data_IF_638990396444
#
_entry.id   IF_638990396444
#
_cell.length_a   1.000
_cell.length_b   1.000
_cell.length_c   1.000
_cell.angle_alpha   90.00
_cell.angle_beta   90.00
_cell.angle_gamma   90.00
#
_symmetry.space_group_name_H-M   'P 1'
#
loop_
_entity.id
_entity.type
_entity.pdbx_description
1 polymer ?
#
# COMPACT_ATOMS: atom_id res chain seq x y z
N UNK A 1 31.54 10.88 3.92
CA UNK A 1 30.63 9.71 3.06
C UNK A 1 29.09 10.08 2.97
N UNK A 2 28.72 10.18 1.51
CA UNK A 2 27.43 10.13 0.76
C UNK A 2 26.91 8.98 1.34
N UNK A 3 26.24 9.52 2.31
CA UNK A 3 24.86 8.39 2.40
C UNK A 3 23.81 8.53 1.52
N UNK A 4 23.32 7.43 1.10
CA UNK A 4 22.70 7.83 0.18
C UNK A 4 21.15 7.57 1.06
N UNK A 5 20.70 8.88 1.02
CA UNK A 5 18.98 9.26 1.31
C UNK A 5 17.91 8.12 1.52
N UNK A 6 18.12 7.40 0.58
CA UNK A 6 17.13 6.34 0.24
C UNK A 6 17.24 4.84 1.13
N UNK A 7 18.31 4.53 1.50
CA UNK A 7 18.85 3.63 2.43
C UNK A 7 17.83 2.98 2.70
N UNK A 8 17.19 3.88 4.17
CA UNK A 8 16.46 3.44 4.99
C UNK A 8 14.63 3.00 3.92
N UNK A 9 14.47 3.90 3.24
CA UNK A 9 13.01 3.24 2.06
C UNK A 9 13.71 2.14 1.86
N UNK A 10 14.74 1.58 1.28
CA UNK A 10 14.93 0.25 0.62
C UNK A 10 15.05 -0.61 2.02
N UNK A 11 15.30 -0.73 3.10
CA UNK A 11 14.67 -1.33 4.30
C UNK A 11 13.40 -1.38 4.56
N UNK A 12 12.87 -0.41 4.48
CA UNK A 12 10.96 -0.34 4.69
C UNK A 12 10.38 -0.88 3.74
N UNK A 13 11.03 -0.91 2.76
CA UNK A 13 10.25 -2.15 1.53
C UNK A 13 10.34 -3.30 1.13
N UNK A 14 11.71 -3.55 1.70
CA UNK A 14 11.81 -5.40 2.39
C UNK A 14 11.05 -5.63 3.11
N UNK A 15 10.80 -4.99 4.53
CA UNK A 15 10.07 -5.20 5.48
C UNK A 15 8.57 -5.54 5.29
N UNK A 16 8.34 -4.69 4.37
CA UNK A 16 6.93 -4.54 3.86
C UNK A 16 6.65 -5.61 3.24
N UNK A 17 7.76 -5.58 2.30
CA UNK A 17 7.43 -7.14 1.11
C UNK A 17 7.20 -8.44 1.90
N UNK A 18 7.64 -8.89 3.32
CA UNK A 18 7.85 -9.65 4.09
C UNK A 18 6.19 -9.81 4.79
N UNK A 19 5.84 -7.95 5.56
CA UNK A 19 5.25 -8.28 6.15
C UNK A 19 3.77 -8.20 5.82
N UNK A 20 3.53 -7.75 4.29
CA UNK A 20 2.49 -7.70 3.89
C UNK A 20 1.97 -8.95 3.37
N UNK A 21 1.85 -9.64 2.97
CA UNK A 21 1.90 -11.15 2.29
C UNK A 21 1.68 -12.08 4.05
N UNK A 22 2.06 -11.75 5.11
CA UNK A 22 2.11 -12.43 6.08
C UNK A 22 0.48 -11.84 6.99
N UNK A 23 0.21 -10.60 6.48
CA UNK A 23 -1.13 -9.94 7.41
C UNK A 23 -2.08 -10.60 6.50
N UNK A 24 -2.00 -10.48 5.27
CA UNK A 24 -2.94 -10.62 4.45
C UNK A 24 -3.45 -12.28 3.83
N UNK A 25 -2.31 -12.91 4.43
CA UNK A 25 -2.86 -14.38 3.90
C UNK A 25 -3.73 -14.66 4.83
N UNK A 26 -3.45 -14.17 6.67
CA UNK A 26 -3.95 -14.90 7.64
C UNK A 26 -5.48 -15.27 7.81
N UNK A 27 -6.28 -14.23 6.73
CA UNK A 27 -7.92 -14.07 6.93
C UNK A 27 -8.36 -15.03 6.08
N UNK A 28 -7.16 -15.52 4.80
CA UNK A 28 -7.74 -16.72 3.82
C UNK A 28 -8.02 -17.59 4.71
N UNK A 29 -7.61 -18.46 6.08
CA UNK A 29 -7.41 -19.46 6.44
C UNK A 29 -9.02 -19.73 7.69
N UNK A 30 -9.26 -18.41 7.38
CA UNK A 30 -11.28 -18.26 8.06
C UNK A 30 -12.19 -18.31 7.23
N UNK A 31 -11.91 -17.73 5.65
CA UNK A 31 -12.93 -17.84 4.99
C UNK A 31 -13.36 -19.01 3.99
N UNK A 32 -12.43 -20.31 4.47
CA UNK A 32 -12.91 -21.33 3.99
C UNK A 32 -13.93 -22.33 5.07
N UNK A 33 -13.99 -21.60 5.78
CA UNK A 33 -14.64 -22.50 8.04
C UNK A 33 -15.73 -21.63 8.22
N UNK A 34 -16.10 -20.59 8.16
CA UNK A 34 -17.02 -19.81 9.30
C UNK A 34 -17.45 -18.41 8.23
N UNK A 35 -18.67 -18.03 8.88
CA UNK A 35 -19.61 -17.45 8.39
C UNK A 35 -18.42 -15.55 8.57
N UNK A 36 -18.75 -15.16 7.17
CA UNK A 36 -18.24 -13.76 7.14
C UNK A 36 -18.56 -12.70 8.04
N UNK A 37 -19.81 -12.57 8.51
CA UNK A 37 -20.67 -11.87 8.87
C UNK A 37 -19.99 -11.85 10.49
N UNK A 38 -19.66 -12.87 10.95
CA UNK A 38 -19.39 -13.12 12.32
C UNK A 38 -17.24 -13.03 12.53
N UNK A 39 -16.85 -13.58 11.41
CA UNK A 39 -15.29 -12.88 11.24
C UNK A 39 -15.09 -11.77 11.22
N UNK A 40 -16.22 -11.04 10.29
CA UNK A 40 -15.67 -9.14 10.68
C UNK A 40 -16.34 -8.36 11.89
N UNK A 41 -17.34 -8.94 12.67
CA UNK A 41 -17.41 -8.92 14.37
C UNK A 41 -16.64 -9.29 14.94
N UNK A 42 -16.06 -10.58 15.25
CA UNK A 42 -14.78 -10.91 15.60
C UNK A 42 -13.64 -10.00 15.90
N UNK A 43 -12.94 -9.83 14.67
CA UNK A 43 -12.16 -8.45 13.77
C UNK A 43 -12.42 -7.35 14.24
N UNK A 44 -14.05 -6.84 14.76
CA UNK A 44 -13.96 -4.98 15.01
C UNK A 44 -14.04 -5.25 16.60
N UNK A 45 -14.21 -6.25 17.34
CA UNK A 45 -14.63 -6.31 18.30
C UNK A 45 -12.89 -6.68 19.50
N UNK A 46 -12.49 -6.96 18.44
CA UNK A 46 -10.81 -7.38 19.19
C UNK A 46 -9.91 -6.25 19.24
N UNK A 47 -8.97 -6.44 20.05
CA UNK A 47 -7.52 -5.23 19.80
C UNK A 47 -6.64 -6.04 20.13
N UNK A 48 -5.92 -6.60 18.91
CA UNK A 48 -4.75 -7.47 18.97
C UNK A 48 -3.64 -7.40 18.01
N UNK A 49 -2.60 -8.03 18.12
CA UNK A 49 -1.39 -8.18 17.46
C UNK A 49 -1.28 -7.92 16.17
N UNK A 50 -2.48 -8.18 15.56
CA UNK A 50 -2.88 -8.20 14.33
C UNK A 50 -2.95 -6.46 13.55
N UNK A 51 -3.81 -5.91 14.61
CA UNK A 51 -4.34 -4.21 14.92
C UNK A 51 -2.84 -3.36 14.71
N UNK A 52 -1.68 -4.30 15.59
CA UNK A 52 -0.65 -3.17 15.61
C UNK A 52 -0.04 -3.27 14.41
N UNK A 53 0.20 -4.53 13.79
CA UNK A 53 0.43 -5.12 12.54
C UNK A 53 0.38 -4.33 11.26
N UNK A 54 -1.05 -4.22 11.40
CA UNK A 54 -2.07 -3.69 10.31
C UNK A 54 -1.35 -1.89 10.45
N UNK A 55 -1.27 -1.41 11.33
CA UNK A 55 -0.50 0.38 11.57
C UNK A 55 0.69 0.14 11.64
N UNK A 56 1.53 -1.02 10.94
CA UNK A 56 2.80 -1.10 11.02
C UNK A 56 2.67 -1.06 9.51
N UNK A 57 2.37 -1.66 8.79
CA UNK A 57 2.33 -2.34 7.99
C UNK A 57 1.72 -0.62 6.79
N UNK A 58 0.76 -0.05 7.32
CA UNK A 58 0.26 1.50 6.48
C UNK A 58 1.62 2.51 6.94
N UNK A 59 1.88 2.57 7.86
CA UNK A 59 3.37 3.61 8.83
C UNK A 59 4.65 3.25 7.25
N UNK A 60 4.83 1.77 7.23
CA UNK A 60 6.15 1.36 6.11
C UNK A 60 5.51 1.97 4.85
N UNK A 61 4.53 1.20 4.28
CA UNK A 61 3.77 2.34 2.95
C UNK A 61 3.95 3.23 2.71
N UNK A 62 3.46 4.02 3.37
CA UNK A 62 3.66 5.44 3.65
C UNK A 62 4.60 6.32 3.34
N UNK A 63 5.63 5.60 4.10
CA UNK A 63 7.19 6.26 4.15
C UNK A 63 7.72 5.48 2.95
N UNK A 64 7.25 4.55 2.16
CA UNK A 64 8.22 3.97 0.99
C UNK A 64 7.28 5.07 0.18
N UNK A 65 6.55 5.76 -0.02
CA UNK A 65 5.44 6.52 -0.77
C UNK A 65 6.20 7.80 -0.84
N UNK A 66 6.32 8.20 0.14
CA UNK A 66 6.78 9.60 0.25
C UNK A 66 8.57 9.75 -0.18
N UNK A 67 9.19 8.38 -0.06
CA UNK A 67 10.40 8.52 -0.11
C UNK A 67 10.50 8.31 -1.97
N UNK A 68 10.00 7.78 -2.51
CA UNK A 68 9.53 7.22 -3.61
C UNK A 68 8.77 8.66 -4.06
N UNK A 69 8.32 9.30 -3.97
CA UNK A 69 7.94 10.83 -4.34
C UNK A 69 8.74 11.54 -4.70
N UNK A 70 9.47 11.81 -3.25
CA UNK A 70 10.62 12.20 -3.31
C UNK A 70 12.21 12.17 -4.56
N UNK A 71 12.34 11.07 -4.68
CA UNK A 71 13.21 10.42 -5.84
C UNK A 71 12.46 10.67 -7.01
N UNK A 72 10.98 10.58 -7.37
CA UNK A 72 10.24 10.96 -8.85
C UNK A 72 10.67 12.21 -8.82
N UNK A 73 10.51 13.46 -7.80
CA UNK A 73 11.10 15.00 -7.82
C UNK A 73 12.46 14.87 -8.47
N UNK A 74 13.34 14.11 -7.30
CA UNK A 74 14.95 14.35 -7.82
C UNK A 74 15.44 13.99 -9.35
N UNK A 75 14.51 13.08 -9.61
CA UNK A 75 15.76 11.76 -10.45
C UNK A 75 14.53 12.04 -11.66
N UNK A 76 13.38 12.05 -11.85
CA UNK A 76 12.88 11.55 -13.09
C UNK A 76 11.69 13.31 -13.48
N UNK A 77 11.98 14.21 -12.73
CA UNK A 77 11.72 15.30 -12.82
C UNK A 77 9.83 14.71 -13.18
N UNK A 78 8.97 14.04 -12.34
CA UNK A 78 8.24 13.95 -12.46
C UNK A 78 7.50 14.58 -11.34
N UNK A 79 6.94 15.59 -11.48
CA UNK A 79 5.86 16.38 -10.30
C UNK A 79 5.07 16.03 -10.50
N UNK A 80 3.88 14.76 -11.31
CA UNK A 80 2.78 14.69 -11.61
C UNK A 80 3.04 13.06 -10.40
N UNK A 81 3.83 12.24 -10.91
CA UNK A 81 3.91 11.08 -9.88
C UNK A 81 4.15 11.23 -8.69
N UNK A 82 4.90 12.45 -8.36
CA UNK A 82 5.22 12.67 -6.60
C UNK A 82 3.86 12.88 -6.17
N UNK A 83 3.37 14.00 -6.87
CA UNK A 83 2.00 14.13 -6.22
C UNK A 83 1.06 13.04 -6.14
N UNK A 84 0.81 12.48 -6.84
CA UNK A 84 0.38 10.67 -6.80
C UNK A 84 0.34 9.97 -5.98
N UNK A 85 1.60 9.68 -5.57
CA UNK A 85 2.28 9.09 -4.34
C UNK A 85 2.00 10.01 -3.27
N UNK A 86 1.88 10.58 -3.23
CA UNK A 86 1.66 11.59 -1.74
C UNK A 86 -0.07 11.25 -1.56
N UNK A 87 -1.10 11.57 -2.68
CA UNK A 87 -2.22 10.83 -2.42
C UNK A 87 -2.44 9.83 -2.36
N UNK A 88 -1.57 8.85 -2.65
CA UNK A 88 -1.97 7.24 -2.07
C UNK A 88 -1.25 7.16 -1.08
N UNK A 89 -0.39 7.83 0.08
CA UNK A 89 0.53 7.55 0.75
C UNK A 89 -1.38 8.36 2.21
N UNK A 90 -1.44 9.44 1.56
CA UNK A 90 -2.88 9.60 2.32
C UNK A 90 -4.03 9.28 2.06
N UNK A 91 -4.28 8.24 1.60
CA UNK A 91 -5.41 7.27 0.96
C UNK A 91 -4.92 6.09 2.18
N UNK A 92 -3.64 5.44 2.13
CA UNK A 92 -2.95 4.43 2.94
C UNK A 92 -3.66 4.90 4.48
N UNK A 93 -2.98 6.28 4.82
CA UNK A 93 -3.18 6.70 5.84
C UNK A 93 -4.28 6.82 6.69
N UNK A 94 -5.54 7.36 6.19
CA UNK A 94 -6.78 7.09 5.87
C UNK A 94 -7.53 5.27 6.32
N UNK A 95 -6.91 4.35 5.26
CA UNK A 95 -7.04 3.08 5.74
C UNK A 95 -6.61 2.74 6.50
N UNK A 96 -5.45 2.63 7.23
CA UNK A 96 -4.56 2.15 8.23
C UNK A 96 -5.53 2.74 9.55
N UNK A 97 -6.03 4.33 9.51
CA UNK A 97 -6.99 5.00 10.49
C UNK A 97 -8.53 4.26 10.80
N UNK A 98 -8.56 2.90 10.28
CA UNK A 98 -10.18 2.43 10.58
C UNK A 98 -9.55 1.63 11.52
N UNK A 99 -8.63 1.18 12.22
CA UNK A 99 -7.93 0.41 13.17
C UNK A 99 -8.93 1.33 14.45
N UNK A 100 -8.83 2.52 14.15
CA UNK A 100 -9.45 3.52 15.36
C UNK A 100 -11.00 2.62 16.28
N UNK A 101 -11.97 2.49 14.97
CA UNK A 101 -12.69 1.84 15.24
C UNK A 101 -12.44 0.75 15.85
N UNK A 102 -11.59 -0.18 16.18
CA UNK A 102 -11.26 -1.05 17.40
C UNK A 102 -10.99 -0.75 18.45
N UNK A 103 -10.28 0.32 18.56
CA UNK A 103 -9.87 1.05 19.72
C UNK A 103 -11.00 1.83 19.80
N UNK A 104 -12.04 2.34 19.67
CA UNK A 104 -13.18 2.97 19.85
C UNK A 104 -14.36 1.97 20.75
N UNK A 105 -14.20 0.62 20.20
CA UNK A 105 -14.72 -0.55 21.00
C UNK A 105 -14.17 -0.76 22.38
N UNK A 106 -12.81 -1.07 21.96
CA UNK A 106 -12.25 -1.79 23.22
C UNK A 106 -11.85 -0.24 24.14
N UNK A 107 -11.98 0.69 24.16
CA UNK A 107 -12.31 1.45 25.13
C UNK A 107 -13.64 2.33 25.06
N UNK A 108 -14.38 1.09 24.87
CA UNK A 108 -16.50 1.61 25.47
C UNK A 108 -16.81 3.06 24.81
N UNK A 109 -16.41 3.75 23.71
CA UNK A 109 -16.97 4.51 22.88
C UNK A 109 -18.36 4.22 21.83
N UNK A 110 -17.84 2.76 21.60
CA UNK A 110 -18.54 2.65 20.91
C UNK A 110 -19.30 0.97 21.42
N UNK A 111 -20.37 0.88 22.04
CA UNK A 111 -21.26 0.34 23.63
C UNK A 111 -21.26 -1.03 22.85
N UNK A 112 -21.82 -1.06 21.11
CA UNK A 112 -22.65 -2.01 20.60
C UNK A 112 -22.13 -2.15 19.12
N UNK A 113 -21.33 -3.25 18.33
CA UNK A 113 -20.81 -2.88 17.12
C UNK A 113 -22.57 -3.72 16.17
N UNK A 114 -23.44 -2.55 15.56
CA UNK A 114 -24.40 -2.98 14.63
C UNK A 114 -23.86 -3.31 13.35
N UNK A 115 -24.98 -4.60 12.58
CA UNK A 115 -24.61 -4.52 11.08
C UNK A 115 -24.56 -3.07 10.48
N UNK A 116 -24.97 -2.14 11.10
CA UNK A 116 -24.56 -0.82 9.79
C UNK A 116 -23.39 -0.80 10.32
N UNK A 117 -22.88 -0.44 11.36
CA UNK A 117 -21.43 -0.29 11.41
C UNK A 117 -20.37 -1.02 10.75
N UNK A 118 -20.65 -2.37 11.09
CA UNK A 118 -19.66 -2.92 9.88
C UNK A 118 -19.91 -2.89 8.67
N UNK A 119 -21.35 -2.79 8.27
CA UNK A 119 -21.64 -2.51 6.35
C UNK A 119 -20.66 -0.51 5.66
N UNK A 120 -20.95 0.17 6.80
CA UNK A 120 -19.98 1.28 7.09
C UNK A 120 -18.50 0.84 6.64
N UNK A 121 -18.15 0.30 8.01
CA UNK A 121 -16.19 0.55 7.99
C UNK A 121 -16.04 -0.59 6.61
N UNK A 122 -16.66 -1.98 6.53
CA UNK A 122 -16.59 -2.50 5.18
C UNK A 122 -16.67 -1.60 3.53
N UNK A 123 -18.10 -0.72 3.20
CA UNK A 123 -17.96 -0.39 2.60
C UNK A 123 -16.72 1.03 2.11
N UNK A 124 -16.76 1.29 3.43
CA UNK A 124 -15.35 2.94 3.86
C UNK A 124 -13.77 1.73 2.98
N UNK A 125 -13.49 0.72 3.75
CA UNK A 125 -12.49 0.21 3.31
C UNK A 125 -12.70 0.08 1.48
N UNK A 126 -13.57 -0.96 1.06
CA UNK A 126 -14.17 -0.98 -0.17
C UNK A 126 -13.88 0.45 -1.09
N UNK A 127 -14.30 1.31 -0.92
CA UNK A 127 -13.89 2.93 -1.28
C UNK A 127 -12.63 2.96 -1.30
N UNK A 128 -11.97 3.29 -0.73
CA UNK A 128 -10.99 3.68 -0.29
C UNK A 128 -9.64 2.72 -1.03
N UNK A 129 -10.04 1.52 -0.94
CA UNK A 129 -8.98 0.28 -2.05
C UNK A 129 -9.45 0.71 -3.45
N UNK A 130 -11.00 1.10 -3.80
CA UNK A 130 -10.84 1.06 -5.18
C UNK A 130 -10.63 2.46 -5.54
N UNK A 131 -10.66 3.95 -4.76
CA UNK A 131 -10.04 5.09 -5.00
C UNK A 131 -8.28 4.99 -5.38
N UNK A 132 -7.65 3.94 -4.48
CA UNK A 132 -6.11 3.59 -4.53
C UNK A 132 -5.79 3.13 -5.27
N UNK A 133 -6.24 1.97 -6.46
CA UNK A 133 -6.30 1.98 -7.09
C UNK A 133 -6.58 2.68 -8.87
N UNK A 134 -7.42 3.51 -8.71
CA UNK A 134 -7.84 4.31 -9.42
C UNK A 134 -6.24 5.76 -9.76
N UNK A 135 -5.74 6.14 -8.27
CA UNK A 135 -4.60 6.53 -8.07
C UNK A 135 -3.47 5.70 -8.22
N UNK A 136 -3.16 4.80 -8.35
CA UNK A 136 -2.29 4.08 -8.67
C UNK A 136 -1.80 3.65 -10.11
N UNK A 137 -3.37 3.45 -10.75
CA UNK A 137 -3.51 3.68 -12.00
C UNK A 137 -3.04 4.67 -13.06
N UNK A 138 -3.11 5.60 -12.49
CA UNK A 138 -3.13 6.96 -12.95
C UNK A 138 -1.54 7.24 -12.72
N UNK A 139 -0.74 6.72 -11.31
CA UNK A 139 0.41 6.92 -11.21
C UNK A 139 1.27 5.90 -12.30
N UNK A 140 1.03 5.09 -12.32
CA UNK A 140 1.51 3.84 -13.29
C UNK A 140 1.68 4.71 -14.89
N UNK A 141 0.64 4.97 -15.19
CA UNK A 141 0.59 5.59 -16.41
C UNK A 141 1.56 7.15 -16.48
N UNK A 142 1.34 7.71 -15.48
CA UNK A 142 2.41 8.58 -15.79
C UNK A 142 3.44 9.08 -15.86
N UNK A 143 4.43 7.86 -14.67
CA UNK A 143 5.20 7.25 -15.04
C UNK A 143 5.70 6.62 -16.94
N UNK A 144 4.89 5.50 -17.36
CA UNK A 144 4.91 4.99 -18.46
C UNK A 144 4.88 6.11 -19.77
N UNK A 145 4.23 6.98 -19.67
CA UNK A 145 4.64 8.27 -20.53
C UNK A 145 5.76 8.79 -20.46
N UNK A 146 7.03 9.03 -19.53
CA UNK A 146 7.73 9.04 -19.65
C UNK A 146 8.51 7.55 -19.71
N UNK A 147 8.54 6.55 -20.43
CA UNK A 147 8.98 5.55 -20.58
C UNK A 147 10.85 5.68 -20.88
N UNK A 148 10.86 6.22 -22.38
CA UNK A 148 12.27 6.28 -22.62
C UNK A 148 12.97 6.91 -21.47
N UNK A 149 12.78 7.89 -20.96
CA UNK A 149 13.54 8.57 -19.57
C UNK A 149 13.72 7.65 -18.28
N UNK A 150 12.91 6.62 -18.37
CA UNK A 150 12.80 5.68 -17.24
C UNK A 150 14.32 4.97 -16.92
N UNK A 151 14.63 4.55 -16.06
CA UNK A 151 15.89 3.25 -15.12
C UNK A 151 14.65 2.27 -15.87
N UNK A 152 15.04 1.01 -15.94
CA UNK A 152 14.76 -0.16 -16.51
C UNK A 152 14.20 -0.93 -15.24
N UNK A 153 14.46 -0.65 -13.70
CA UNK A 153 13.92 -1.11 -12.53
C UNK A 153 12.74 0.00 -12.49
N UNK A 154 12.52 1.42 -12.56
CA UNK A 154 11.09 2.17 -12.66
C UNK A 154 10.45 1.45 -13.56
N UNK A 155 10.91 1.31 -14.99
CA UNK A 155 9.74 0.65 -16.05
C UNK A 155 9.44 -0.97 -15.14
N UNK A 156 9.99 -1.37 -15.22
CA UNK A 156 9.08 -2.66 -14.73
C UNK A 156 8.19 -2.53 -13.31
N UNK A 157 8.86 -1.74 -12.44
CA UNK A 157 7.90 -1.15 -11.54
C UNK A 157 6.34 -0.38 -11.86
N UNK A 158 6.64 0.28 -13.02
CA UNK A 158 5.43 1.28 -13.66
C UNK A 158 4.34 -0.26 -13.86
N UNK A 159 4.91 -1.24 -15.06
CA UNK A 159 4.61 -1.47 -15.54
C UNK A 159 3.62 -2.64 -14.35
N UNK A 160 4.33 -3.15 -13.77
CA UNK A 160 4.45 -4.04 -12.50
C UNK A 160 2.54 -3.18 -11.41
N UNK A 161 2.75 -1.82 -11.04
CA UNK A 161 1.68 -1.41 -10.71
C UNK A 161 0.75 -1.27 -11.42
N UNK A 162 0.56 -0.94 -12.81
CA UNK A 162 -0.07 -0.94 -13.76
C UNK A 162 -0.90 -2.61 -13.84
N UNK A 163 -0.05 -3.16 -13.45
CA UNK A 163 -1.43 -4.84 -13.80
C UNK A 163 -1.42 -4.96 -11.95
N UNK A 164 -0.67 -4.38 -11.49
CA UNK A 164 -1.27 -5.33 -9.55
C UNK A 164 -2.99 -3.46 -9.53
N UNK A 165 -2.67 -2.45 -10.39
CA UNK A 165 -3.66 -1.54 -9.64
C UNK A 165 -5.09 -2.31 -11.01
N UNK A 166 -4.98 -2.69 -12.22
CA UNK A 166 -6.30 -3.40 -12.67
C UNK A 166 -6.56 -4.55 -12.07
N UNK A 167 -5.88 -5.41 -11.56
CA UNK A 167 -6.17 -6.54 -10.31
C UNK A 167 -6.77 -6.59 -9.74
N UNK A 168 -6.84 -5.25 -8.82
CA UNK A 168 -7.12 -4.64 -7.65
C UNK A 168 -8.84 -4.47 -7.94
N UNK A 169 -8.75 -3.61 -8.82
CA UNK A 169 -10.45 -2.93 -9.26
C UNK A 169 -10.92 -4.08 -9.73
N UNK A 170 -10.48 -5.28 -10.14
CA UNK A 170 -11.70 -6.41 -10.49
C UNK A 170 -12.07 -6.72 -9.28
N UNK A 171 -11.96 -7.27 -8.63
CA UNK A 171 -12.02 -7.70 -6.83
C UNK A 171 -11.65 -9.14 -6.88
N UNK A 172 -11.75 -9.96 -7.89
CA UNK A 172 -11.67 -11.34 -7.90
C UNK A 172 -10.39 -11.58 -8.12
N UNK A 173 -9.29 -10.94 -9.14
CA UNK A 173 -8.28 -10.92 -9.12
C UNK A 173 -7.14 -9.81 -7.80
N UNK A 174 -8.01 -9.39 -7.26
CA UNK A 174 -7.46 -8.64 -6.12
C UNK A 174 -6.07 -9.52 -5.13
N UNK A 175 -6.98 -10.62 -4.88
CA UNK A 175 -5.95 -11.79 -4.06
C UNK A 175 -4.42 -11.99 -4.55
N UNK A 176 -4.27 -11.84 -6.36
CA UNK A 176 -2.88 -11.97 -6.63
C UNK A 176 -1.84 -10.95 -6.61
N UNK A 177 -2.32 -9.69 -5.72
CA UNK A 177 -1.93 -8.37 -5.29
C UNK A 177 -1.29 -8.29 -4.15
N UNK A 178 -1.66 -10.38 -3.40
CA UNK A 178 -0.89 -10.32 -2.26
C UNK A 178 0.41 -10.60 -2.77
N UNK A 179 0.52 -11.39 -3.58
CA UNK A 179 2.33 -11.70 -4.05
C UNK A 179 2.64 -11.18 -4.81
N UNK A 180 1.92 -9.99 -5.72
CA UNK A 180 2.98 -9.24 -7.00
C UNK A 180 3.35 -7.88 -6.19
N UNK A 181 2.29 -7.47 -4.82
CA UNK A 181 2.80 -6.30 -4.18
C UNK A 181 4.73 -6.80 -3.83
N UNK A 182 4.92 -7.56 -2.90
CA UNK A 182 5.91 -7.75 -2.37
C UNK A 182 6.91 -7.83 -3.42
N UNK A 183 7.00 -8.26 -5.03
CA UNK A 183 7.45 -8.25 -5.60
C UNK A 183 8.13 -6.91 -6.12
N UNK A 184 7.08 -6.14 -6.28
CA UNK A 184 7.46 -4.57 -6.69
C UNK A 184 8.30 -4.03 -5.48
N UNK A 185 7.79 -4.43 -4.77
CA UNK A 185 8.69 -3.59 -3.38
C UNK A 185 10.25 -3.86 -3.09
N UNK A 186 10.53 -5.54 -3.77
CA UNK A 186 11.92 -5.76 -4.03
C UNK A 186 12.63 -4.84 -4.88
N UNK A 187 11.61 -4.76 -5.65
CA UNK A 187 12.24 -4.29 -7.46
C UNK A 187 12.59 -2.20 -6.75
N UNK A 188 11.49 -1.87 -5.64
CA UNK A 188 12.04 -0.49 -5.16
C UNK A 188 12.83 -0.38 -4.40
N UNK A 189 13.29 -1.69 -3.45
CA UNK A 189 14.16 -1.61 -2.71
C UNK A 189 15.77 -1.48 -3.22
N UNK A 190 15.60 -2.40 -4.40
CA UNK A 190 16.81 -3.03 -5.79
C UNK A 190 17.20 -1.11 -6.08
N UNK A 191 15.86 -0.63 -6.75
CA UNK A 191 16.30 1.00 -6.70
C UNK A 191 16.92 1.90 -5.71
N UNK A 192 16.09 1.73 -4.77
CA UNK A 192 16.76 2.73 -3.46
C UNK A 192 18.09 2.64 -3.18
N UNK A 193 18.12 1.31 -3.24
CA UNK A 193 19.82 1.31 -2.40
C UNK A 193 21.38 1.46 -3.47
N UNK A 194 20.96 1.08 -4.95
CA UNK A 194 21.23 1.82 -6.03
C UNK A 194 21.74 2.82 -6.23
N UNK A 195 20.11 3.81 -5.71
CA UNK A 195 20.65 5.09 -6.01
C UNK A 195 21.35 5.90 -7.02
N UNK A 196 20.87 5.20 -8.26
CA UNK A 196 21.32 5.39 -9.22
C UNK A 196 20.76 7.21 -10.01
N UNK A 197 22.18 7.88 -9.58
CA UNK A 197 22.08 9.50 -10.23
C UNK A 197 21.92 9.85 -11.78
N UNK A 198 21.11 8.84 -12.41
CA UNK A 198 21.02 9.01 -13.71
C UNK A 198 20.32 10.06 -14.43
N UNK A 199 21.06 11.32 -13.61
CA UNK A 199 21.04 12.54 -14.39
C UNK A 199 21.74 12.64 -15.82
N UNK A 200 21.30 12.19 -16.81
CA UNK A 200 21.29 12.93 -18.05
C UNK A 200 21.39 13.87 -17.70
N UNK A 201 22.40 14.98 -17.83
CA UNK A 201 22.84 16.12 -18.40
C UNK A 201 22.95 15.74 -19.90
N UNK A 202 21.76 16.69 -20.56
CA UNK A 202 21.26 17.16 -21.52
C UNK A 202 21.94 18.30 -21.55
#
# INVERSE_FOLDING_TARGET
MNSNPYQWAGVAALLLAVLFPIYWLHPVNYLAVTNFQEILRDDLMTLNGWDALFVLIGALEVYVYVMLARMCKDQVNGELPAILLYVMAGIVVVFTSTVLFDVAVAVGLIPEVTSSVMFLVLGASITLLVLYSLVALIFAISLLIRFAALPTLIKIFAIGILLLSLMQLTIILAVVNVFLFPVLLVLLAIQFFRNDHSVEVV
#
